data_IF_832890673163
#
_entry.id   IF_832890673163
#
_cell.length_a   1.000
_cell.length_b   1.000
_cell.length_c   1.000
_cell.angle_alpha   90.00
_cell.angle_beta   90.00
_cell.angle_gamma   90.00
#
_symmetry.space_group_name_H-M   'P 1'
#
loop_
_entity.id
_entity.type
_entity.pdbx_description
1 polymer ?
#
# COMPACT_ATOMS: atom_id res chain seq x y z
N UNK A 1 -3.46 -8.79 -9.16
CA UNK A 1 -5.10 -7.73 -9.79
C UNK A 1 -4.64 -6.81 -9.43
N UNK A 2 -5.59 -5.81 -9.55
CA UNK A 2 -5.42 -4.66 -9.32
C UNK A 2 -3.92 -3.56 -9.15
N UNK A 3 -2.62 -4.37 -9.61
CA UNK A 3 -1.35 -3.76 -10.09
C UNK A 3 -1.73 -3.34 -11.84
N UNK A 4 -0.92 -2.27 -12.18
CA UNK A 4 -0.89 -1.64 -13.52
C UNK A 4 0.05 -2.55 -14.34
N UNK A 5 -0.99 -3.64 -15.69
CA UNK A 5 -1.84 -2.45 -16.37
C UNK A 5 -3.09 -2.91 -15.60
N UNK A 6 -3.74 -3.98 -15.16
CA UNK A 6 -4.79 -4.47 -14.63
C UNK A 6 -6.07 -3.80 -13.27
N UNK A 7 -5.20 -2.60 -13.60
CA UNK A 7 -6.24 -1.57 -12.70
C UNK A 7 -7.20 -1.56 -12.42
N UNK A 8 -9.06 -2.22 -13.05
CA UNK A 8 -9.72 -2.70 -12.83
C UNK A 8 -10.09 -3.83 -12.31
N UNK A 9 -8.84 -4.96 -11.66
CA UNK A 9 -9.28 -5.78 -11.01
C UNK A 9 -9.45 -5.24 -9.83
N UNK A 10 -10.52 -6.47 -9.17
CA UNK A 10 -10.47 -6.61 -7.71
C UNK A 10 -10.33 -8.06 -6.97
N UNK A 11 -9.40 -8.61 -6.01
CA UNK A 11 -9.66 -9.68 -5.61
C UNK A 11 -10.37 -10.29 -4.51
N UNK A 12 -11.77 -9.31 -4.45
CA UNK A 12 -13.15 -9.62 -4.05
C UNK A 12 -14.48 -8.47 -4.18
N UNK A 13 -15.65 -8.80 -4.42
CA UNK A 13 -16.59 -8.11 -4.74
C UNK A 13 -16.78 -6.91 -3.58
N UNK A 14 -17.15 -5.67 -4.01
CA UNK A 14 -17.34 -4.85 -2.98
C UNK A 14 -18.01 -5.23 -2.11
N UNK A 15 -19.08 -6.00 -2.28
CA UNK A 15 -20.63 -6.13 -1.58
C UNK A 15 -20.03 -6.70 -0.12
N UNK A 16 -18.32 -7.73 -0.74
CA UNK A 16 -18.48 -8.18 0.77
C UNK A 16 -17.27 -7.19 1.78
N UNK A 17 -17.14 -6.39 1.20
CA UNK A 17 -15.98 -5.31 1.95
C UNK A 17 -16.66 -4.53 2.74
N UNK A 18 -18.05 -4.46 3.09
CA UNK A 18 -18.44 -3.97 4.17
C UNK A 18 -18.55 -4.83 5.62
N UNK A 19 -18.26 -6.04 5.33
CA UNK A 19 -18.04 -6.97 6.26
C UNK A 19 -16.25 -6.60 7.09
N UNK A 20 -15.63 -5.73 6.59
CA UNK A 20 -14.40 -5.42 7.26
C UNK A 20 -14.17 -3.80 7.49
N UNK A 21 -13.59 -3.87 8.63
CA UNK A 21 -12.88 -2.68 9.80
C UNK A 21 -12.19 -1.96 9.13
N UNK A 22 -11.22 -2.57 8.25
CA UNK A 22 -9.85 -2.29 8.13
C UNK A 22 -9.77 -3.06 6.41
N UNK A 23 -9.09 -2.44 5.41
CA UNK A 23 -8.51 -2.96 4.19
C UNK A 23 -7.24 -2.57 3.80
N UNK A 24 -6.32 -3.70 3.53
CA UNK A 24 -4.66 -3.42 3.24
C UNK A 24 -4.56 -3.86 1.83
N UNK A 25 -4.08 -2.93 1.05
CA UNK A 25 -3.53 -3.71 -0.31
C UNK A 25 -1.95 -3.85 -0.57
N UNK A 26 -1.17 -4.93 -0.82
CA UNK A 26 0.56 -4.65 -0.73
C UNK A 26 0.42 -3.91 -1.95
N UNK A 27 0.08 -4.28 -3.21
CA UNK A 27 -0.50 -3.22 -4.18
C UNK A 27 0.03 -1.96 -4.15
N UNK A 28 1.18 -1.24 -4.67
CA UNK A 28 1.13 0.02 -4.48
C UNK A 28 1.39 0.93 -5.94
N UNK A 29 1.55 -0.06 -6.75
CA UNK A 29 1.34 0.35 -7.96
C UNK A 29 -0.06 0.69 -9.14
N UNK A 30 -0.94 0.71 -8.85
CA UNK A 30 -1.23 2.29 -8.28
C UNK A 30 -1.73 2.47 -7.04
N UNK A 31 -1.16 3.28 -6.24
CA UNK A 31 -1.20 3.70 -4.89
C UNK A 31 -2.74 3.56 -4.34
N UNK A 32 -3.88 3.91 -5.31
CA UNK A 32 -5.17 3.65 -5.24
C UNK A 32 -5.48 2.54 -5.95
N UNK A 33 -5.84 1.60 -5.56
CA UNK A 33 -6.22 0.06 -6.38
C UNK A 33 -7.78 0.23 -6.42
N UNK A 34 -8.57 -0.32 -6.83
CA UNK A 34 -9.88 -0.77 -7.11
C UNK A 34 -10.09 -0.85 -5.83
N UNK A 35 -9.47 -2.41 -5.31
CA UNK A 35 -9.45 -2.97 -3.68
C UNK A 35 -9.93 -1.63 -2.89
N UNK A 36 -8.46 -0.89 -2.93
CA UNK A 36 -8.90 0.19 -1.37
C UNK A 36 -9.84 1.45 -1.69
N UNK A 37 -10.24 1.64 -3.39
CA UNK A 37 -10.84 2.88 -3.97
C UNK A 37 -12.24 2.11 -3.47
N UNK A 38 -13.04 0.73 -3.49
CA UNK A 38 -14.31 0.04 -3.05
C UNK A 38 -14.61 0.27 -1.72
N UNK A 39 -13.06 -0.17 -0.81
CA UNK A 39 -13.51 -0.76 0.23
C UNK A 39 -13.72 1.01 1.04
N UNK A 40 -13.33 2.04 0.67
CA UNK A 40 -13.28 3.48 1.19
C UNK A 40 -14.88 3.78 1.07
N UNK A 41 -15.52 3.62 -0.38
CA UNK A 41 -16.62 3.93 -0.54
C UNK A 41 -17.51 2.77 0.67
N UNK A 42 -17.17 1.69 1.03
CA UNK A 42 -17.68 1.03 2.12
C UNK A 42 -17.34 1.63 3.34
N UNK A 43 -17.10 2.38 3.84
CA UNK A 43 -16.46 2.85 5.28
C UNK A 43 -15.55 2.37 5.97
N UNK A 44 -14.90 1.41 5.27
CA UNK A 44 -13.54 0.83 5.65
C UNK A 44 -12.47 1.49 6.27
N UNK A 45 -11.39 1.42 6.89
CA UNK A 45 -9.93 2.37 7.01
C UNK A 45 -9.43 1.97 6.01
N UNK A 46 -8.79 2.43 5.17
CA UNK A 46 -7.97 2.07 3.74
C UNK A 46 -6.42 2.25 3.87
N UNK A 47 -5.50 0.70 4.28
CA UNK A 47 -3.65 1.07 3.96
C UNK A 47 -3.13 1.13 2.73
N UNK A 48 -2.55 1.77 2.33
CA UNK A 48 -2.28 1.48 0.71
C UNK A 48 -0.69 0.71 1.10
N UNK A 49 -0.56 -0.20 0.05
CA UNK A 49 0.70 -0.65 0.10
C UNK A 49 2.31 0.25 0.00
N UNK A 50 1.85 1.37 -0.27
CA UNK A 50 2.90 2.86 -0.01
C UNK A 50 3.42 2.30 1.40
N UNK A 51 2.95 1.94 2.19
CA UNK A 51 2.94 2.15 3.71
C UNK A 51 3.95 1.34 4.19
N UNK A 52 3.62 0.08 3.37
CA UNK A 52 4.53 -1.11 3.76
C UNK A 52 5.85 -1.05 2.72
N UNK A 53 5.49 -0.68 1.41
CA UNK A 53 6.94 -0.58 1.07
C UNK A 53 7.79 0.42 1.45
N UNK A 54 7.63 1.60 2.04
CA UNK A 54 8.54 2.31 2.24
C UNK A 54 9.20 1.32 4.13
N UNK A 55 8.58 0.51 4.25
CA UNK A 55 8.57 0.38 5.96
C UNK A 55 10.44 -0.46 5.52
N UNK A 56 9.92 -1.90 4.13
CA UNK A 56 10.42 -2.91 4.01
C UNK A 56 11.81 -2.28 3.36
N UNK A 57 11.82 -0.76 2.30
CA UNK A 57 12.75 -1.01 2.09
C UNK A 57 13.74 -0.13 2.81
N UNK A 58 13.34 0.84 3.71
CA UNK A 58 14.31 1.06 4.87
C UNK A 58 15.19 0.11 5.50
N UNK A 59 14.73 -0.98 5.99
CA UNK A 59 14.73 -2.32 6.68
C UNK A 59 15.87 -2.70 5.85
N UNK A 60 15.59 -2.87 4.48
CA UNK A 60 16.50 -4.21 3.41
C UNK A 60 17.43 -2.51 3.44
N UNK A 61 17.40 -1.29 3.17
CA UNK A 61 18.99 -0.58 3.47
C UNK A 61 20.01 -1.01 4.93
N UNK A 62 19.04 -0.93 6.07
CA UNK A 62 19.74 -0.96 6.96
C UNK A 62 20.34 -2.68 7.06
N UNK A 63 19.86 -3.23 6.16
CA UNK A 63 20.76 -4.99 6.15
C UNK A 63 21.85 -4.59 5.01
N UNK A 64 21.64 -3.85 3.87
CA UNK A 64 22.86 -3.77 2.85
C UNK A 64 24.18 -3.25 3.08
N UNK A 65 23.60 -1.94 4.07
CA UNK A 65 24.79 -1.46 4.55
C UNK A 65 25.31 -1.45 5.58
N UNK A 66 24.57 -2.32 6.40
CA UNK A 66 24.93 -2.06 7.88
C UNK A 66 24.86 -0.57 8.24
N UNK A 67 24.23 0.47 8.46
CA UNK A 67 24.25 1.64 8.77
C UNK A 67 22.63 1.50 9.57
N UNK A 68 22.23 2.33 10.41
CA UNK A 68 21.63 2.90 10.91
C UNK A 68 20.23 3.22 9.72
N UNK A 69 18.67 2.28 10.17
CA UNK A 69 17.76 3.18 8.86
C UNK A 69 17.56 3.92 8.81
N UNK A 70 17.37 5.04 7.63
CA UNK A 70 17.25 6.37 7.78
C UNK A 70 15.74 6.69 7.84
N UNK A 71 14.80 6.31 8.47
CA UNK A 71 13.63 5.77 8.36
C UNK A 71 12.62 7.20 7.72
N UNK A 72 12.88 8.67 8.45
CA UNK A 72 12.36 9.86 7.95
C UNK A 72 12.49 9.92 5.93
N UNK A 73 14.06 9.85 6.36
CA UNK A 73 14.55 10.46 5.06
C UNK A 73 13.87 9.36 3.97
N UNK A 74 13.93 8.00 3.52
CA UNK A 74 12.91 7.30 3.32
C UNK A 74 11.58 7.53 3.02
N UNK A 75 10.19 8.24 3.71
CA UNK A 75 9.24 8.81 3.98
C UNK A 75 9.69 10.08 2.65
N UNK A 76 10.35 10.90 3.15
CA UNK A 76 10.86 11.83 2.17
C UNK A 76 10.80 11.69 0.79
N UNK A 77 11.69 10.57 0.56
CA UNK A 77 12.06 10.22 -0.96
C UNK A 77 10.61 9.63 -1.91
N UNK A 78 9.97 8.86 -0.57
CA UNK A 78 8.75 8.36 -1.01
C UNK A 78 7.70 9.33 -1.91
N UNK A 79 7.25 10.52 -0.64
CA UNK A 79 6.50 11.38 -1.00
C UNK A 79 6.75 12.37 -1.72
N UNK A 80 8.30 12.87 -2.73
CA UNK A 80 8.77 13.81 -3.09
C UNK A 80 9.08 13.13 -4.61
N UNK A 81 9.17 11.90 -4.87
CA UNK A 81 9.50 11.17 -6.32
C UNK A 81 8.89 10.33 -6.41
#
# INVERSE_FOLDING_TARGET
MGMQPNVDETPISKHALKHYALVFDAVYTPRITRLLREAEECGAITVSGSEMFVRQAYEQFEIFTGLPSPKELYWQIMSKY
#
